data_IF_727736606353
#
_entry.id   IF_727736606353
#
_cell.length_a   1.000
_cell.length_b   1.000
_cell.length_c   1.000
_cell.angle_alpha   90.00
_cell.angle_beta   90.00
_cell.angle_gamma   90.00
#
_symmetry.space_group_name_H-M   'P 1'
#
loop_
_entity.id
_entity.type
_entity.pdbx_description
1 polymer ?
#
# COMPACT_ATOMS: atom_id res chain seq x y z
N UNK A 1 18.11 -47.16 -17.89
CA UNK A 1 17.46 -47.10 -16.11
C UNK A 1 17.81 -46.14 -15.29
N UNK A 2 17.85 -44.75 -15.40
CA UNK A 2 17.79 -44.21 -14.05
C UNK A 2 16.26 -43.60 -13.26
N UNK A 3 16.94 -43.87 -11.99
CA UNK A 3 15.88 -44.02 -10.83
C UNK A 3 15.04 -42.26 -11.10
N UNK A 4 13.57 -42.61 -10.78
CA UNK A 4 13.66 -41.07 -10.73
C UNK A 4 13.64 -40.15 -10.16
N UNK A 5 14.28 -39.16 -10.29
CA UNK A 5 14.24 -37.50 -9.18
C UNK A 5 12.44 -37.32 -9.37
N UNK A 6 11.53 -37.62 -8.26
CA UNK A 6 10.20 -36.56 -7.98
C UNK A 6 10.88 -34.97 -8.25
N UNK A 7 10.62 -34.38 -8.90
CA UNK A 7 10.53 -32.69 -9.50
C UNK A 7 9.35 -32.35 -7.90
N UNK A 8 10.07 -32.04 -7.08
CA UNK A 8 9.52 -31.62 -5.58
C UNK A 8 8.84 -30.26 -6.39
N UNK A 9 7.94 -29.84 -7.02
CA UNK A 9 6.94 -28.76 -7.17
C UNK A 9 6.76 -28.54 -5.09
N UNK A 10 7.81 -27.84 -4.79
CA UNK A 10 7.91 -27.14 -3.67
C UNK A 10 7.11 -25.68 -4.23
N UNK A 11 5.53 -26.06 -3.93
CA UNK A 11 4.45 -25.06 -3.90
C UNK A 11 5.62 -23.47 -3.48
N UNK A 12 5.83 -22.49 -4.05
CA UNK A 12 6.37 -21.18 -3.63
C UNK A 12 5.54 -21.06 -2.59
N UNK A 13 4.91 -21.18 -1.85
CA UNK A 13 4.48 -20.42 -0.91
C UNK A 13 4.74 -18.92 -0.58
N UNK A 14 4.42 -17.91 -1.22
CA UNK A 14 3.64 -16.56 -1.05
C UNK A 14 3.93 -16.51 0.58
N UNK A 15 4.65 -15.72 1.20
CA UNK A 15 4.69 -15.44 2.57
C UNK A 15 3.91 -14.35 2.72
N UNK A 16 2.61 -15.19 3.28
CA UNK A 16 1.51 -14.06 3.54
C UNK A 16 1.82 -12.94 4.37
N UNK A 17 3.31 -13.27 5.45
CA UNK A 17 3.84 -11.90 6.23
C UNK A 17 4.32 -10.81 5.52
N UNK A 18 4.54 -10.81 3.96
CA UNK A 18 4.91 -9.80 3.29
C UNK A 18 3.77 -8.72 2.61
N UNK A 19 4.66 -7.15 2.59
CA UNK A 19 3.35 -6.42 2.02
C UNK A 19 2.93 -6.71 0.85
N UNK A 20 1.85 -6.52 1.03
CA UNK A 20 1.28 -6.95 -0.54
C UNK A 20 0.60 -5.46 -1.10
N UNK A 21 1.15 -4.96 -2.50
CA UNK A 21 0.45 -3.42 -3.09
C UNK A 21 -0.14 -4.02 -4.13
N UNK A 22 -1.04 -3.01 -4.26
CA UNK A 22 -2.25 -3.13 -5.20
C UNK A 22 -2.42 -1.70 -5.81
N UNK A 23 -3.21 -1.14 -6.73
CA UNK A 23 -3.62 -0.16 -7.65
C UNK A 23 -5.23 -0.71 -7.08
N UNK A 24 -6.04 0.17 -7.20
CA UNK A 24 -7.57 -0.25 -7.25
C UNK A 24 -8.28 1.53 -7.66
N UNK A 25 -8.09 2.46 -8.48
CA UNK A 25 -8.76 3.26 -8.57
C UNK A 25 -10.28 3.09 -9.04
N UNK A 26 -10.73 4.47 -8.52
CA UNK A 26 -12.19 4.50 -8.72
C UNK A 26 -12.71 5.62 -9.92
N UNK A 27 -13.55 6.08 -10.07
CA UNK A 27 -14.18 7.05 -10.58
C UNK A 27 -13.32 8.67 -10.50
N UNK A 28 -13.15 8.72 -9.20
CA UNK A 28 -13.14 9.55 -8.78
C UNK A 28 -11.92 10.28 -7.55
N UNK A 29 -10.69 8.87 -7.93
CA UNK A 29 -10.26 8.52 -7.13
C UNK A 29 -8.97 7.56 -7.45
N UNK A 30 -7.09 7.88 -7.69
CA UNK A 30 -6.56 7.10 -7.25
C UNK A 30 -6.43 6.68 -5.87
N UNK A 31 -6.16 4.82 -5.70
CA UNK A 31 -6.24 4.25 -4.44
C UNK A 31 -5.49 3.52 -5.00
N UNK A 32 -4.84 3.33 -3.72
CA UNK A 32 -3.25 2.21 -3.20
C UNK A 32 -3.78 1.40 -2.45
N UNK A 33 -3.40 0.26 -1.78
CA UNK A 33 -3.55 -1.08 -0.91
C UNK A 33 -2.51 -1.20 -0.38
N UNK A 34 -1.99 -1.25 0.64
CA UNK A 34 -0.97 -1.90 0.82
C UNK A 34 -1.44 -3.18 2.35
N UNK A 35 -1.06 -4.02 2.28
CA UNK A 35 -2.16 -5.34 3.17
C UNK A 35 -0.92 -5.44 3.98
N UNK A 36 -1.02 -6.76 4.83
CA UNK A 36 -0.34 -7.29 5.31
C UNK A 36 0.71 -6.27 6.59
N UNK A 37 0.48 -5.62 6.52
CA UNK A 37 1.09 -4.54 7.52
C UNK A 37 1.49 -4.91 8.78
N UNK A 38 2.93 -5.12 9.12
CA UNK A 38 3.23 -5.61 10.68
C UNK A 38 2.89 -4.61 11.20
N UNK A 39 2.86 -3.28 11.33
CA UNK A 39 2.94 -2.04 12.55
C UNK A 39 1.70 -1.53 12.82
N UNK A 40 1.20 -1.10 13.44
CA UNK A 40 0.08 -0.11 13.49
C UNK A 40 0.74 1.44 12.60
N UNK A 41 -1.01 2.02 12.35
CA UNK A 41 -1.01 3.20 11.63
C UNK A 41 0.17 4.00 11.79
N UNK A 42 0.41 4.57 13.31
CA UNK A 42 1.28 5.94 13.63
C UNK A 42 2.55 5.46 13.16
N UNK A 43 2.87 4.32 12.82
CA UNK A 43 4.19 3.75 12.66
C UNK A 43 4.67 4.50 10.68
N UNK A 44 3.62 4.73 9.90
CA UNK A 44 3.62 4.66 9.08
C UNK A 44 3.12 6.24 8.29
N UNK A 45 3.86 7.19 7.43
CA UNK A 45 3.49 8.44 6.88
C UNK A 45 3.10 8.64 5.81
N UNK A 46 2.24 9.10 5.21
CA UNK A 46 2.41 8.77 3.79
C UNK A 46 2.76 10.71 3.44
N UNK A 47 3.03 11.08 2.73
CA UNK A 47 3.34 12.18 1.63
C UNK A 47 3.41 12.32 0.31
N UNK A 48 3.50 13.09 -0.40
CA UNK A 48 3.35 13.78 -1.55
C UNK A 48 4.80 14.44 -1.86
N UNK A 49 5.55 13.72 -2.92
CA UNK A 49 7.11 14.23 -3.56
C UNK A 49 6.50 15.13 -5.14
N UNK A 50 6.14 16.11 -4.79
CA UNK A 50 5.56 17.31 -6.00
C UNK A 50 6.81 16.83 -7.10
N UNK A 51 8.27 17.18 -7.11
CA UNK A 51 9.21 17.23 -8.36
C UNK A 51 8.62 16.04 -8.98
N UNK A 52 8.56 14.73 -8.72
CA UNK A 52 8.72 13.51 -8.83
C UNK A 52 6.98 13.17 -9.23
N UNK A 53 5.88 13.50 -8.94
CA UNK A 53 4.62 13.23 -8.76
C UNK A 53 4.12 12.39 -8.31
N UNK A 54 4.70 11.78 -6.93
CA UNK A 54 4.42 10.22 -6.25
C UNK A 54 3.71 10.94 -5.05
N UNK A 55 3.04 9.67 -4.61
CA UNK A 55 2.60 8.92 -3.50
C UNK A 55 3.98 8.65 -2.52
N UNK A 56 4.27 9.03 -1.47
CA UNK A 56 5.73 8.35 -0.77
C UNK A 56 4.94 7.34 0.46
N UNK A 57 5.04 6.07 0.69
CA UNK A 57 5.06 5.86 1.89
C UNK A 57 6.20 5.48 2.72
N UNK A 58 6.20 6.19 3.77
CA UNK A 58 7.16 5.86 4.50
C UNK A 58 7.14 5.53 6.16
N UNK A 59 7.62 4.32 6.92
CA UNK A 59 7.78 3.96 8.02
C UNK A 59 8.55 5.19 9.04
N UNK A 60 8.43 5.83 10.01
CA UNK A 60 9.01 6.08 10.80
C UNK A 60 9.59 5.44 11.63
N UNK A 61 11.07 4.93 11.41
CA UNK A 61 11.89 4.71 11.99
C UNK A 61 12.07 4.75 13.32
N UNK A 62 11.10 3.98 14.62
CA UNK A 62 11.23 4.48 15.41
C UNK A 62 11.50 3.52 16.72
N UNK A 63 13.09 3.68 16.64
CA UNK A 63 13.63 2.23 17.80
C UNK A 63 13.02 3.21 19.51
N UNK A 64 12.07 4.23 19.39
CA UNK A 64 11.72 4.74 20.22
C UNK A 64 10.07 5.05 20.00
N UNK A 65 9.52 4.06 20.56
CA UNK A 65 7.81 4.29 21.90
C UNK A 65 8.08 3.23 22.48
N UNK A 66 9.04 3.43 23.47
CA UNK A 66 8.70 3.20 24.86
C UNK A 66 7.60 3.99 25.24
N UNK A 67 6.76 3.78 25.61
CA UNK A 67 6.03 5.06 26.42
C UNK A 67 6.72 5.02 27.92
N UNK A 68 6.71 6.99 28.06
CA UNK A 68 7.39 7.14 29.39
C UNK A 68 6.60 7.03 29.84
N UNK A 69 6.88 6.08 31.49
CA UNK A 69 5.89 5.91 32.26
C UNK A 69 7.12 6.64 33.30
N UNK A 70 7.77 7.37 33.10
CA UNK A 70 8.69 7.96 34.58
C UNK A 70 7.56 8.97 35.46
N UNK A 71 6.72 8.12 36.27
CA UNK A 71 6.87 8.53 37.39
C UNK A 71 6.76 7.60 38.41
N UNK A 72 7.99 7.26 39.49
CA UNK A 72 8.40 6.94 40.64
C UNK A 72 8.49 5.28 40.38
N UNK A 73 9.79 5.03 40.89
CA UNK A 73 9.82 3.63 41.37
C UNK A 73 11.55 3.12 41.20
N UNK A 74 11.92 3.29 42.54
CA UNK A 74 13.43 2.80 43.34
C UNK A 74 14.22 1.54 42.20
N UNK A 75 15.30 2.10 41.91
CA UNK A 75 16.40 0.87 42.39
C UNK A 75 16.27 -0.10 41.56
N UNK A 76 15.67 -0.88 41.65
CA UNK A 76 15.65 -2.30 41.08
C UNK A 76 14.86 -2.35 38.91
N UNK A 77 14.24 -1.56 39.11
CA UNK A 77 13.48 -2.16 38.35
C UNK A 77 13.99 -1.69 36.69
N UNK A 78 15.22 -1.07 36.53
CA UNK A 78 16.14 -0.82 35.13
C UNK A 78 16.38 -2.09 34.74
N UNK A 79 16.71 -3.26 35.84
CA UNK A 79 17.25 -4.73 35.47
C UNK A 79 16.03 -5.58 35.21
N UNK A 80 14.66 -4.85 35.82
CA UNK A 80 13.27 -5.55 35.77
C UNK A 80 13.43 -4.69 34.22
N UNK A 81 13.17 -4.13 33.53
CA UNK A 81 12.71 -3.25 32.52
C UNK A 81 13.77 -3.96 31.56
N UNK A 82 14.99 -4.04 31.37
CA UNK A 82 16.09 -4.78 30.75
C UNK A 82 15.79 -6.35 30.81
N UNK A 83 15.47 -7.13 31.76
CA UNK A 83 14.96 -8.35 31.54
C UNK A 83 13.40 -8.82 31.11
N UNK A 84 12.45 -7.87 30.93
CA UNK A 84 11.23 -7.43 30.17
C UNK A 84 11.59 -7.42 28.47
N UNK A 85 13.05 -6.29 28.24
CA UNK A 85 13.44 -6.07 27.26
C UNK A 85 13.84 -7.19 26.35
N UNK A 86 14.70 -7.78 27.32
CA UNK A 86 15.14 -8.97 27.02
C UNK A 86 14.35 -10.18 26.23
N UNK A 87 13.20 -10.07 27.44
CA UNK A 87 12.24 -11.30 27.03
C UNK A 87 10.94 -11.05 26.06
N UNK A 88 10.92 -9.45 25.78
CA UNK A 88 10.06 -8.39 24.61
C UNK A 88 10.96 -8.75 23.31
N UNK A 89 12.30 -8.66 23.16
CA UNK A 89 13.42 -8.81 22.54
C UNK A 89 13.75 -10.15 21.85
N UNK A 90 13.29 -11.41 22.77
CA UNK A 90 13.13 -12.69 22.75
C UNK A 90 12.20 -13.11 21.93
N UNK A 91 10.83 -12.98 22.50
CA UNK A 91 9.75 -13.11 22.00
C UNK A 91 9.81 -12.33 20.56
N UNK A 92 10.56 -11.18 20.21
CA UNK A 92 10.80 -10.68 18.85
C UNK A 92 11.67 -11.64 18.16
N UNK A 93 12.56 -12.34 18.99
CA UNK A 93 14.07 -12.89 18.25
C UNK A 93 13.42 -14.16 17.67
N UNK A 94 12.31 -14.74 17.71
CA UNK A 94 11.47 -15.89 17.89
C UNK A 94 10.56 -16.07 16.53
N UNK A 95 10.38 -14.56 15.95
CA UNK A 95 9.66 -13.72 14.82
C UNK A 95 10.53 -13.23 14.17
N UNK A 96 11.79 -13.71 13.51
CA UNK A 96 12.42 -13.28 12.27
C UNK A 96 12.63 -11.66 12.48
N UNK A 97 13.21 -10.78 13.50
CA UNK A 97 13.86 -9.71 13.16
C UNK A 97 15.37 -9.31 13.53
N UNK A 98 15.19 -9.58 12.03
CA UNK A 98 16.63 -9.19 11.51
C UNK A 98 16.16 -8.70 10.03
N UNK A 99 15.06 -7.83 9.57
CA UNK A 99 15.32 -6.42 8.82
C UNK A 99 14.21 -5.64 9.38
N UNK A 100 14.70 -4.58 10.28
CA UNK A 100 13.83 -3.48 10.49
C UNK A 100 13.74 -2.44 9.17
N UNK A 101 12.59 -2.37 8.31
CA UNK A 101 12.24 -2.58 7.15
C UNK A 101 11.88 -0.92 7.38
N UNK A 102 12.97 -0.26 7.08
CA UNK A 102 12.56 1.46 6.65
C UNK A 102 12.00 0.81 5.66
N UNK A 103 10.69 1.06 5.56
CA UNK A 103 9.56 0.87 4.22
C UNK A 103 9.42 2.27 3.57
N UNK A 104 10.14 2.01 2.56
CA UNK A 104 9.93 2.84 1.57
C UNK A 104 9.54 2.37 -0.11
N UNK A 105 8.45 3.18 -0.01
CA UNK A 105 8.20 3.02 -1.65
C UNK A 105 7.23 4.12 -1.94
N UNK A 106 7.45 4.60 -3.35
CA UNK A 106 6.75 5.81 -4.29
C UNK A 106 5.50 4.55 -5.04
N UNK A 107 4.37 5.43 -5.03
CA UNK A 107 3.53 5.73 -6.21
C UNK A 107 3.64 6.45 -6.91
N UNK A 108 3.58 6.28 -8.26
CA UNK A 108 3.76 7.29 -9.18
C UNK A 108 2.33 7.44 -10.00
N UNK A 109 1.71 8.91 -10.09
CA UNK A 109 0.51 9.05 -10.46
C UNK A 109 0.32 9.11 -11.96
N UNK A 110 0.70 8.18 -13.07
CA UNK A 110 0.66 8.61 -14.94
C UNK A 110 0.16 9.56 -15.14
N UNK A 111 -1.11 9.59 -14.85
CA UNK A 111 -2.43 10.32 -14.84
C UNK A 111 -1.73 12.03 -15.21
N UNK A 112 -1.45 12.18 -14.20
CA UNK A 112 -0.51 13.59 -13.94
C UNK A 112 0.34 14.06 -14.14
N UNK A 113 1.17 13.44 -14.83
CA UNK A 113 2.62 13.07 -15.73
C UNK A 113 2.01 13.45 -17.13
N UNK A 114 0.72 12.70 -17.46
CA UNK A 114 0.12 13.03 -19.00
C UNK A 114 -0.86 14.49 -19.12
N UNK A 115 -1.29 15.00 -18.14
CA UNK A 115 -1.99 16.13 -17.87
C UNK A 115 -0.71 17.00 -17.64
N UNK A 116 0.55 17.21 -17.00
CA UNK A 116 0.99 17.83 -16.45
C UNK A 116 0.56 19.07 -15.40
N UNK A 117 -0.06 18.24 -14.79
CA UNK A 117 -1.05 18.89 -13.30
C UNK A 117 0.10 18.77 -12.03
N UNK A 118 0.01 19.66 -11.29
CA UNK A 118 1.05 19.93 -9.75
C UNK A 118 0.31 18.89 -8.95
N UNK A 119 0.87 18.16 -8.10
CA UNK A 119 0.27 16.98 -7.03
C UNK A 119 0.12 17.89 -6.17
N UNK A 120 -1.28 17.94 -5.60
CA UNK A 120 -1.96 18.71 -4.47
C UNK A 120 -1.80 17.56 -2.86
N UNK A 121 -0.94 18.37 -2.29
CA UNK A 121 -0.93 17.66 -0.80
C UNK A 121 -2.67 17.73 -0.01
N UNK A 122 -3.59 18.49 -0.21
CA UNK A 122 -4.44 18.59 0.58
C UNK A 122 -5.55 17.39 -0.64
N UNK A 123 -5.61 17.11 -1.60
CA UNK A 123 -6.00 16.29 -2.43
C UNK A 123 -5.74 14.50 -1.48
N UNK A 124 -4.76 14.44 -0.98
CA UNK A 124 -4.21 12.89 -0.73
C UNK A 124 -4.92 12.69 0.70
N UNK A 125 -5.09 11.53 0.62
CA UNK A 125 -5.51 11.16 2.21
C UNK A 125 -5.52 9.70 2.36
N UNK A 126 -5.12 9.10 3.94
CA UNK A 126 -4.84 7.74 3.71
C UNK A 126 -5.73 7.04 4.91
N UNK A 127 -6.23 6.09 5.08
CA UNK A 127 -6.68 5.14 6.38
C UNK A 127 -6.55 3.59 6.24
N UNK A 128 -6.32 3.30 7.58
CA UNK A 128 -5.73 2.12 7.95
C UNK A 128 -6.48 1.49 8.95
N UNK A 129 -6.96 -0.01 8.38
CA UNK A 129 -7.62 -1.28 9.06
C UNK A 129 -7.47 -2.60 8.34
N UNK A 130 -7.43 -3.26 9.09
CA UNK A 130 -7.33 -4.84 8.70
C UNK A 130 -5.91 -5.11 8.32
N UNK A 131 -4.79 -4.62 8.81
CA UNK A 131 -3.47 -4.55 8.47
C UNK A 131 -3.22 -4.21 6.77
N UNK A 132 -3.80 -3.26 6.48
CA UNK A 132 -4.12 -2.32 5.24
C UNK A 132 -4.34 -1.11 5.20
N UNK A 133 -3.31 -0.53 4.96
CA UNK A 133 -2.84 0.74 4.40
C UNK A 133 -3.44 1.30 2.75
N UNK A 134 -4.42 2.29 2.99
CA UNK A 134 -5.25 2.73 2.16
C UNK A 134 -5.00 4.37 1.71
N UNK A 135 -4.32 4.21 0.79
CA UNK A 135 -4.00 5.78 0.14
C UNK A 135 -4.92 5.95 -0.93
N UNK A 136 -5.72 7.27 -0.86
CA UNK A 136 -6.52 7.78 -1.64
C UNK A 136 -5.64 9.17 -2.02
N UNK A 137 -5.72 9.18 -3.62
CA UNK A 137 -5.57 10.45 -3.95
C UNK A 137 -6.97 10.82 -4.90
N UNK A 138 -7.53 12.29 -4.59
CA UNK A 138 -8.64 12.67 -5.14
C UNK A 138 -7.96 13.06 -6.75
N UNK A 139 -8.72 12.49 -7.75
CA UNK A 139 -8.05 13.00 -8.88
C UNK A 139 -9.08 14.65 -9.26
N UNK A 140 -7.98 15.11 -9.82
CA UNK A 140 -7.73 16.56 -10.67
C UNK A 140 -9.32 16.47 -11.47
N UNK A 141 -10.23 17.98 -11.66
CA UNK A 141 -11.01 17.91 -12.12
C UNK A 141 -10.88 17.93 -13.82
N UNK A 142 -9.88 18.22 -13.77
CA UNK A 142 -9.24 18.42 -15.24
C UNK A 142 -9.16 16.90 -15.43
N UNK A 143 -8.65 15.99 -15.32
CA UNK A 143 -8.46 14.49 -15.52
C UNK A 143 -9.85 13.48 -14.95
N UNK A 144 -10.80 14.26 -14.32
CA UNK A 144 -12.27 13.66 -14.28
C UNK A 144 -13.01 14.26 -16.21
N UNK A 145 -13.03 15.59 -16.11
CA UNK A 145 -13.88 15.97 -16.83
C UNK A 145 -12.72 15.30 -18.46
N UNK A 146 -12.39 14.73 -18.58
CA UNK A 146 -11.40 13.52 -19.81
C UNK A 146 -12.10 12.81 -19.67
N UNK A 147 -11.88 12.02 -18.77
CA UNK A 147 -12.36 10.62 -18.26
C UNK A 147 -13.92 10.45 -18.44
N UNK A 148 -14.65 11.54 -18.36
CA UNK A 148 -16.03 11.66 -18.88
C UNK A 148 -16.28 11.97 -20.26
N UNK A 149 -15.80 12.41 -20.45
CA UNK A 149 -16.03 12.98 -22.46
C UNK A 149 -15.78 11.30 -22.91
N UNK A 150 -14.42 11.09 -22.73
CA UNK A 150 -14.32 9.63 -23.45
C UNK A 150 -15.18 8.85 -23.03
N UNK A 151 -16.01 8.57 -21.69
CA UNK A 151 -17.07 7.65 -20.99
C UNK A 151 -18.29 7.88 -22.28
N UNK A 152 -18.71 9.33 -22.70
CA UNK A 152 -19.39 9.54 -23.08
C UNK A 152 -19.27 9.27 -24.94
N UNK A 153 -17.99 9.31 -25.27
CA UNK A 153 -17.84 9.26 -26.87
C UNK A 153 -18.45 6.86 -26.61
N UNK A 154 -17.61 6.24 -26.16
CA UNK A 154 -17.66 5.24 -25.63
C UNK A 154 -19.16 4.47 -25.77
N UNK A 155 -20.17 5.46 -25.04
CA UNK A 155 -21.61 5.38 -24.84
C UNK A 155 -22.21 5.21 -26.37
N UNK A 156 -21.63 6.32 -27.08
CA UNK A 156 -22.38 6.72 -27.97
C UNK A 156 -22.13 5.38 -29.21
N UNK A 157 -20.89 4.98 -29.21
CA UNK A 157 -20.08 3.66 -30.14
C UNK A 157 -20.82 2.39 -30.01
N UNK A 158 -21.35 2.71 -28.47
CA UNK A 158 -21.56 1.03 -28.13
C UNK A 158 -23.21 1.28 -28.39
N UNK A 159 -24.27 2.21 -28.55
CA UNK A 159 -25.23 2.17 -28.68
C UNK A 159 -25.67 2.40 -30.65
N UNK A 160 -24.51 2.54 -31.18
CA UNK A 160 -24.62 2.60 -32.55
C UNK A 160 -24.57 1.03 -33.06
N UNK A 161 -23.47 0.04 -32.51
CA UNK A 161 -23.43 -1.14 -32.45
C UNK A 161 -24.17 -2.45 -32.37
N UNK A 162 -25.09 -2.20 -31.36
CA UNK A 162 -26.35 -3.02 -30.74
C UNK A 162 -27.45 -3.33 -31.86
N UNK A 163 -27.26 -2.48 -33.04
CA UNK A 163 -28.45 -2.31 -34.15
C UNK A 163 -28.31 -3.29 -35.48
N UNK A 164 -27.52 -4.02 -35.80
CA UNK A 164 -26.88 -4.66 -36.75
C UNK A 164 -27.22 -6.04 -36.65
N UNK A 165 -28.09 -6.94 -36.84
CA UNK A 165 -27.57 -8.34 -36.29
C UNK A 165 -28.93 -9.42 -37.29
N UNK A 166 -29.23 -8.73 -38.24
CA UNK A 166 -29.83 -9.60 -39.14
C UNK A 166 -28.95 -10.24 -40.23
N UNK A 167 -28.31 -11.17 -39.89
CA UNK A 167 -27.87 -12.19 -41.55
C UNK A 167 -27.93 -13.51 -41.26
N UNK A 168 -29.51 -13.67 -42.04
CA UNK A 168 -29.91 -14.88 -42.72
C UNK A 168 -29.03 -15.20 -43.71
N UNK A 169 -28.53 -16.34 -43.35
CA UNK A 169 -27.54 -17.26 -44.18
C UNK A 169 -28.78 -18.56 -44.67
N UNK A 170 -28.42 -18.27 -45.87
CA UNK A 170 -29.37 -19.53 -46.95
C UNK A 170 -28.95 -21.14 -46.73
#
# INVERSE_FOLDING_TARGET
>A
MYPGGALESELIKESSSSPIFMRRDTQTSFQWRIRNLPYPKEVYSVSVEKDQRCCVVRTTNKKSLVPDLEKSVSGTRLAQRMQLWQQLASCYKTVDLQKHLEYYKKFPIPDLDRFQLPLDAAALSFTYANATLIITYQKPQEILAAEEELQKELKKIKAANDGDGECKTQ
#
